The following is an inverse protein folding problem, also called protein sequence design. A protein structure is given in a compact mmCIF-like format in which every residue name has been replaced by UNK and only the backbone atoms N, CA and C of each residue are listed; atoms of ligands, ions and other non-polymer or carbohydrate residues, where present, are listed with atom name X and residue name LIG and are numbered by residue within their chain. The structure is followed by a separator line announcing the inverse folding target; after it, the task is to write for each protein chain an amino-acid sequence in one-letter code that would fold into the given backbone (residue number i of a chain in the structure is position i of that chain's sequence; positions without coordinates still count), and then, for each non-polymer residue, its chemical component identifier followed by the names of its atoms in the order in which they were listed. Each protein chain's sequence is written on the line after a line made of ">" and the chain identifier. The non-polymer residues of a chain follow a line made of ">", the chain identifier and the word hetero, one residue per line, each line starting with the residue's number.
data_IF_277071755174
#
_entry.id   IF_277071755174
#
_cell.length_a   1.000
_cell.length_b   1.000
_cell.length_c   1.000
_cell.angle_alpha   90.00
_cell.angle_beta   90.00
_cell.angle_gamma   90.00
#
_symmetry.space_group_name_H-M   'P 1'
#
loop_
_entity.id
_entity.type
_entity.pdbx_description
1 polymer ?
#
# COMPACT_ATOMS: atom_id res chain seq x y z
N UNK A 1 6.99 19.20 -5.90
CA UNK A 1 8.16 18.74 -5.79
C UNK A 1 8.56 19.25 -4.66
N UNK A 2 9.41 18.65 -3.34
CA UNK A 2 9.86 19.80 -2.64
C UNK A 2 11.68 18.59 -2.43
N UNK A 3 12.69 19.47 -2.61
CA UNK A 3 14.17 19.22 -2.88
C UNK A 3 14.68 19.33 -1.41
N UNK A 4 15.39 18.94 -0.77
CA UNK A 4 16.19 18.74 0.45
C UNK A 4 17.21 18.14 -0.17
N UNK A 5 18.27 18.89 0.46
CA UNK A 5 19.65 18.29 0.74
C UNK A 5 20.18 18.23 2.15
N UNK A 6 21.17 16.72 2.59
CA UNK A 6 21.89 16.70 3.44
C UNK A 6 22.66 17.62 3.44
N UNK A 7 22.90 18.28 4.83
CA UNK A 7 23.89 19.34 5.25
C UNK A 7 25.62 19.17 4.85
N UNK A 8 26.01 17.98 5.36
CA UNK A 8 27.20 17.63 5.19
C UNK A 8 27.66 17.02 3.92
N UNK A 9 26.77 16.05 3.19
CA UNK A 9 26.91 15.49 2.34
C UNK A 9 26.27 15.65 0.87
N UNK A 10 26.75 15.33 -0.22
CA UNK A 10 26.20 15.84 -1.40
C UNK A 10 24.79 14.39 -1.57
N UNK A 11 24.12 14.24 -0.85
CA UNK A 11 22.77 13.61 -1.02
C UNK A 11 21.51 14.10 -1.30
N UNK A 12 21.02 14.07 -1.99
CA UNK A 12 19.18 14.61 -2.61
C UNK A 12 18.04 13.51 -2.01
N UNK A 13 17.16 14.76 -1.52
CA UNK A 13 15.72 13.73 -1.30
C UNK A 13 14.88 14.91 -2.33
N UNK A 14 14.27 14.30 -2.61
CA UNK A 14 13.08 14.82 -4.03
C UNK A 14 12.05 14.19 -3.78
N UNK A 15 11.09 14.82 -3.36
CA UNK A 15 10.02 14.53 -2.55
C UNK A 15 8.51 15.12 -3.07
N UNK A 16 7.85 13.71 -3.76
CA UNK A 16 6.91 14.21 -4.62
C UNK A 16 5.72 14.15 -3.83
N UNK A 17 4.57 15.03 -4.17
CA UNK A 17 3.61 15.19 -3.81
C UNK A 17 2.27 15.30 -4.68
N UNK A 18 1.60 14.77 -5.34
CA UNK A 18 0.67 14.64 -6.60
C UNK A 18 -0.74 14.45 -6.11
N UNK A 19 -1.34 16.16 -5.57
CA UNK A 19 -2.78 16.16 -5.57
C UNK A 19 -3.51 15.68 -6.88
N UNK A 20 -4.55 15.01 -6.31
CA UNK A 20 -5.85 14.67 -7.56
C UNK A 20 -7.14 15.75 -6.99
N UNK A 21 -7.15 17.11 -7.92
CA UNK A 21 -8.15 17.68 -7.98
C UNK A 21 -9.09 17.16 -7.56
N UNK A 22 -10.22 16.55 -8.31
CA UNK A 22 -11.30 15.81 -8.37
C UNK A 22 -11.40 15.23 -7.05
N UNK A 23 -10.72 14.53 -6.46
CA UNK A 23 -10.55 13.77 -5.79
C UNK A 23 -10.09 14.09 -4.31
N UNK A 24 -10.20 13.38 -3.33
CA UNK A 24 -9.57 13.49 -1.92
C UNK A 24 -8.29 12.45 -1.55
N UNK A 25 -7.53 12.78 -2.69
CA UNK A 25 -6.21 12.20 -3.05
C UNK A 25 -5.00 12.60 -2.41
N UNK A 26 -4.03 12.26 -2.37
CA UNK A 26 -2.25 12.92 -2.51
C UNK A 26 -1.88 11.54 -2.60
N UNK A 27 -1.19 11.33 -3.69
CA UNK A 27 -0.20 10.20 -3.61
C UNK A 27 1.40 11.08 -3.36
N UNK A 28 2.47 10.54 -2.48
CA UNK A 28 3.65 10.66 -1.92
C UNK A 28 4.57 9.11 -2.43
N UNK A 29 5.71 10.12 -3.09
CA UNK A 29 7.07 9.03 -3.08
C UNK A 29 7.98 9.88 -2.89
N UNK A 30 9.40 9.24 -2.76
CA UNK A 30 11.09 9.45 -2.90
C UNK A 30 11.99 9.62 -3.31
N UNK A 31 12.59 10.34 -4.17
CA UNK A 31 13.82 9.79 -5.33
C UNK A 31 15.00 10.52 -4.42
N UNK A 32 15.81 9.33 -4.12
CA UNK A 32 16.90 9.86 -3.16
C UNK A 32 18.25 9.66 -4.70
N UNK A 33 18.84 10.89 -4.66
CA UNK A 33 20.30 11.26 -5.59
C UNK A 33 21.56 10.86 -4.72
N UNK A 34 22.57 10.24 -5.51
CA UNK A 34 23.56 10.04 -5.12
C UNK A 34 24.36 11.05 -5.49
N UNK A 35 24.82 11.97 -5.57
CA UNK A 35 25.60 13.37 -6.30
C UNK A 35 27.30 13.10 -5.44
N UNK A 36 27.56 12.34 -4.32
CA UNK A 36 28.42 12.51 -4.00
C UNK A 36 29.39 11.72 -4.72
N UNK A 37 30.75 11.76 -4.78
CA UNK A 37 31.94 10.83 -5.11
C UNK A 37 32.03 9.07 -4.65
N UNK A 38 30.95 8.78 -4.04
CA UNK A 38 31.44 7.52 -3.27
C UNK A 38 30.09 7.06 -3.10
N UNK A 39 29.98 5.49 -3.06
CA UNK A 39 28.91 4.70 -3.15
C UNK A 39 28.20 4.47 -1.96
N UNK A 40 26.74 4.63 -1.76
CA UNK A 40 26.02 4.62 -0.19
C UNK A 40 25.30 3.73 -0.58
N UNK A 41 24.73 3.14 0.77
CA UNK A 41 24.15 1.86 0.70
C UNK A 41 22.72 2.19 1.94
N UNK A 42 21.28 2.31 1.65
CA UNK A 42 19.78 2.60 1.60
C UNK A 42 19.50 1.37 2.57
N UNK A 43 19.59 1.59 3.22
CA UNK A 43 19.21 0.64 4.78
C UNK A 43 17.72 0.64 4.82
N UNK A 44 17.20 1.93 4.76
CA UNK A 44 15.75 2.17 5.04
C UNK A 44 15.53 3.34 3.66
N UNK A 45 14.26 3.22 2.89
CA UNK A 45 13.18 4.64 2.04
C UNK A 45 12.03 4.37 2.45
N UNK A 46 11.75 4.88 2.86
CA UNK A 46 10.18 5.43 3.47
C UNK A 46 9.61 5.76 2.74
N UNK A 47 8.31 5.71 1.46
CA UNK A 47 7.45 6.23 0.96
C UNK A 47 6.66 7.66 1.05
N UNK A 48 6.09 7.28 2.63
CA UNK A 48 5.68 8.42 3.35
C UNK A 48 5.78 8.71 4.76
N UNK A 49 5.90 9.59 5.39
CA UNK A 49 5.75 9.62 6.95
C UNK A 49 4.56 10.87 7.11
N UNK A 50 3.55 10.20 7.88
CA UNK A 50 2.17 11.60 8.15
C UNK A 50 2.45 11.54 10.04
N UNK A 51 2.42 12.41 10.54
CA UNK A 51 2.75 13.03 12.28
C UNK A 51 1.35 13.82 12.34
N UNK A 52 0.56 13.33 13.32
CA UNK A 52 -0.42 13.80 13.76
C UNK A 52 -0.30 14.13 15.66
N UNK A 53 -0.33 15.46 15.74
CA UNK A 53 0.11 16.60 16.69
C UNK A 53 -0.58 16.24 17.91
N UNK A 54 -1.34 15.73 18.84
CA UNK A 54 -1.74 15.82 19.87
C UNK A 54 -3.52 15.90 19.55
N UNK A 55 -3.78 15.00 18.66
CA UNK A 55 -5.35 15.20 18.52
C UNK A 55 -6.33 14.69 18.86
N UNK A 56 -5.63 12.75 19.13
CA UNK A 56 -6.50 11.99 19.42
C UNK A 56 -7.41 11.60 18.14
N UNK A 57 -7.16 12.35 17.32
CA UNK A 57 -8.18 12.55 15.88
C UNK A 57 -7.95 10.86 15.24
N UNK A 58 -7.02 9.61 15.55
CA UNK A 58 -6.97 8.22 14.98
C UNK A 58 -6.50 7.29 16.24
N UNK A 59 -7.11 6.84 16.82
CA UNK A 59 -6.87 5.72 17.74
C UNK A 59 -6.74 4.60 17.49
N UNK A 60 -7.50 4.00 16.81
CA UNK A 60 -7.70 2.96 15.93
C UNK A 60 -6.78 2.76 14.50
N UNK A 61 -6.60 1.53 13.93
CA UNK A 61 -6.13 1.25 12.90
C UNK A 61 -6.55 -0.21 12.30
N UNK A 62 -7.38 0.19 10.92
CA UNK A 62 -8.20 -1.14 10.61
C UNK A 62 -6.73 -1.50 9.11
N UNK A 63 -6.16 -2.57 9.16
CA UNK A 63 -5.82 -3.49 8.67
C UNK A 63 -6.29 -5.12 8.09
N UNK A 64 -6.22 -5.57 7.33
CA UNK A 64 -6.45 -6.42 6.33
C UNK A 64 -5.26 -8.13 6.32
N UNK A 65 -5.16 -8.35 7.59
CA UNK A 65 -4.33 -9.58 8.18
C UNK A 65 -5.30 -10.88 7.59
N UNK A 66 -4.45 -12.04 6.96
CA UNK A 66 -5.07 -12.93 6.48
C UNK A 66 -4.17 -14.51 6.59
N UNK A 67 -4.78 -15.57 6.15
CA UNK A 67 -3.98 -16.34 5.27
C UNK A 67 -4.16 -17.09 3.99
N UNK A 68 -3.29 -17.84 3.40
CA UNK A 68 -4.11 -18.77 2.13
C UNK A 68 -4.98 -18.79 2.33
N UNK A 69 -6.68 -19.42 1.71
CA UNK A 69 -7.96 -19.75 1.53
C UNK A 69 -8.79 -18.75 3.19
N UNK A 70 -8.19 -17.91 3.51
CA UNK A 70 -8.65 -16.71 4.08
C UNK A 70 -7.64 -15.31 4.13
N UNK A 71 -7.58 -14.60 3.44
CA UNK A 71 -7.46 -13.99 3.00
C UNK A 71 -8.16 -12.40 2.95
N UNK A 72 -7.31 -11.36 3.73
CA UNK A 72 -7.76 -10.20 3.99
C UNK A 72 -8.84 -9.97 4.56
N UNK A 73 -8.86 -10.63 6.05
CA UNK A 73 -9.93 -10.73 7.07
C UNK A 73 -10.03 -8.92 7.38
N UNK A 74 -10.71 -8.65 7.99
CA UNK A 74 -10.70 -7.01 9.05
C UNK A 74 -10.39 -7.15 10.02
N UNK A 75 -9.51 -6.22 10.37
CA UNK A 75 -8.63 -6.07 11.96
C UNK A 75 -8.84 -5.11 12.08
N UNK A 76 -9.88 -4.48 13.19
CA UNK A 76 -9.88 -3.23 13.90
C UNK A 76 -9.15 -3.07 15.13
N UNK A 77 -8.50 -2.56 15.62
CA UNK A 77 -7.03 -2.79 16.70
C UNK A 77 -6.98 -1.09 17.47
N UNK A 78 -6.89 -1.07 18.60
CA UNK A 78 -6.59 0.16 18.85
C UNK A 78 -4.94 0.69 18.74
N UNK A 79 -4.76 1.94 18.61
CA UNK A 79 -3.36 2.63 18.90
C UNK A 79 -2.98 3.00 20.03
N UNK A 80 -2.29 1.67 20.60
CA UNK A 80 -1.53 2.09 22.09
C UNK A 80 -0.48 2.71 21.95
N UNK A 81 0.34 3.34 23.31
CA UNK A 81 1.58 3.42 23.18
C UNK A 81 2.70 2.85 22.63
N UNK A 82 3.38 3.36 22.12
CA UNK A 82 4.72 2.11 21.39
C UNK A 82 4.56 2.34 19.97
N UNK A 83 4.88 1.28 19.45
CA UNK A 83 5.08 0.97 17.95
C UNK A 83 4.15 -0.40 17.73
N UNK A 84 3.28 -0.26 16.41
CA UNK A 84 2.87 -1.29 15.78
C UNK A 84 2.96 -1.62 14.68
N UNK A 85 3.01 -2.26 14.15
CA UNK A 85 3.56 -2.66 12.69
C UNK A 85 2.89 -4.27 11.68
N UNK A 86 2.60 -3.68 10.74
CA UNK A 86 2.00 -4.18 9.46
C UNK A 86 2.65 -4.40 8.70
N UNK A 87 3.12 -5.58 8.05
CA UNK A 87 4.57 -5.96 7.26
C UNK A 87 4.27 -7.09 6.46
N UNK A 88 4.98 -7.39 5.26
CA UNK A 88 4.94 -8.16 4.83
C UNK A 88 7.31 -8.20 4.47
N UNK A 89 7.52 -9.96 4.78
CA UNK A 89 9.10 -10.02 4.74
C UNK A 89 9.49 -10.96 3.35
N UNK A 90 8.06 -11.80 2.95
CA UNK A 90 8.23 -12.23 2.39
C UNK A 90 8.30 -12.71 0.69
N UNK A 91 9.07 -11.53 0.37
CA UNK A 91 9.11 -10.65 -0.83
C UNK A 91 8.35 -10.91 -1.78
N UNK A 92 7.15 -10.72 -1.30
CA UNK A 92 5.71 -10.35 -2.00
C UNK A 92 4.84 -9.52 -0.89
N UNK A 93 4.03 -8.80 -1.46
CA UNK A 93 2.61 -8.21 -0.41
C UNK A 93 1.99 -9.57 0.36
N UNK A 94 1.62 -10.63 0.07
CA UNK A 94 2.04 -11.74 0.91
C UNK A 94 0.01 -11.77 1.27
N UNK A 95 -0.36 -12.85 1.50
CA UNK A 95 -1.84 -13.41 1.87
C UNK A 95 -1.57 -12.74 3.61
N UNK A 96 -0.48 -12.26 3.82
CA UNK A 96 -0.72 -12.48 5.55
C UNK A 96 -0.92 -11.11 6.57
N UNK A 97 -0.54 -10.18 5.43
CA UNK A 97 -0.82 -8.86 6.04
C UNK A 97 -0.63 -8.02 4.46
N UNK A 98 -2.40 -7.20 3.89
CA UNK A 98 -2.09 -6.61 2.77
C UNK A 98 -1.41 -5.20 3.25
N UNK A 99 -1.25 -4.56 2.01
CA UNK A 99 -0.47 -3.64 2.00
C UNK A 99 -1.49 -2.22 2.29
N UNK A 100 -2.16 -2.38 2.94
CA UNK A 100 -3.25 -1.41 3.15
C UNK A 100 -3.49 -0.92 4.76
N UNK A 101 -3.48 0.01 5.22
CA UNK A 101 -4.31 0.46 6.05
C UNK A 101 -4.79 1.29 6.31
N UNK A 102 -5.87 1.63 7.49
CA UNK A 102 -7.06 3.08 7.70
C UNK A 102 -6.61 3.27 9.05
N UNK A 103 -6.61 4.53 9.18
CA UNK A 103 -6.79 5.32 10.42
C UNK A 103 -8.14 5.84 10.67
N UNK A 104 -8.71 5.26 11.82
CA UNK A 104 -9.86 5.93 12.01
C UNK A 104 -9.89 6.58 13.73
N UNK A 105 -10.75 6.96 13.80
CA UNK A 105 -11.80 7.21 15.53
C UNK A 105 -12.45 6.20 15.76
N UNK A 106 -12.41 5.85 16.73
CA UNK A 106 -12.94 4.48 17.28
C UNK A 106 -14.50 4.68 16.68
N UNK A 107 -14.68 6.03 17.19
CA UNK A 107 -16.68 6.26 16.56
C UNK A 107 -16.70 6.14 14.82
N UNK A 108 -15.90 5.85 14.52
CA UNK A 108 -16.11 6.04 12.78
C UNK A 108 -16.59 4.44 12.76
N UNK A 109 -17.75 4.67 11.48
CA UNK A 109 -18.38 3.76 11.09
C UNK A 109 -18.14 4.15 9.75
N UNK A 110 -18.56 2.98 8.63
CA UNK A 110 -18.87 2.77 7.09
C UNK A 110 -19.23 4.52 6.58
N UNK A 111 -20.12 4.97 7.27
CA UNK A 111 -21.36 6.20 7.27
C UNK A 111 -20.72 7.57 7.55
N UNK A 112 -19.79 7.23 9.11
CA UNK A 112 -20.07 8.52 9.59
C UNK A 112 -18.16 8.81 10.16
N UNK A 113 -17.74 9.74 10.26
CA UNK A 113 -16.57 9.86 11.15
C UNK A 113 -15.38 10.29 9.98
N UNK A 114 -14.26 10.32 10.39
CA UNK A 114 -12.78 10.60 9.88
C UNK A 114 -11.89 9.34 9.33
N UNK A 115 -12.01 9.19 8.00
CA UNK A 115 -10.88 8.07 7.55
C UNK A 115 -10.08 8.54 6.62
N UNK A 116 -8.88 7.86 6.69
CA UNK A 116 -7.78 7.81 6.09
C UNK A 116 -7.04 6.49 5.88
N UNK A 117 -7.15 6.60 4.24
CA UNK A 117 -7.03 4.77 3.98
C UNK A 117 -5.41 5.24 3.19
N UNK A 118 -4.36 3.81 3.70
CA UNK A 118 -3.16 4.08 3.38
C UNK A 118 -2.93 3.15 2.54
N UNK A 119 -2.47 2.79 0.98
CA UNK A 119 -2.63 1.96 0.16
C UNK A 119 -0.87 2.08 -0.59
N UNK A 120 -0.01 1.16 -0.31
CA UNK A 120 1.37 0.83 -0.83
C UNK A 120 1.01 0.43 -2.24
N UNK A 121 1.62 1.05 -3.31
CA UNK A 121 1.56 0.82 -4.54
C UNK A 121 2.64 -0.20 -4.93
N UNK A 122 2.94 -1.29 -4.17
CA UNK A 122 4.17 -2.02 -4.10
C UNK A 122 3.82 -3.67 -3.96
N UNK A 123 4.31 -4.70 -4.54
CA UNK A 123 4.02 -5.46 -4.85
C UNK A 123 5.20 -6.49 -4.04
N UNK A 124 6.26 -5.77 -3.30
CA UNK A 124 7.21 -7.13 -2.76
C UNK A 124 6.98 -6.47 -1.33
N UNK A 125 8.20 -6.44 -0.14
CA UNK A 125 8.00 -6.53 1.22
C UNK A 125 7.89 -5.21 1.32
N UNK A 126 6.87 -4.88 2.30
CA UNK A 126 6.23 -3.47 3.06
C UNK A 126 6.58 -3.23 4.48
N UNK A 127 5.98 -2.28 4.96
CA UNK A 127 5.83 -2.03 6.30
C UNK A 127 5.31 -0.33 6.27
N UNK A 128 3.96 -0.66 7.72
CA UNK A 128 3.39 -0.04 7.82
C UNK A 128 3.73 0.62 9.26
N UNK A 129 4.38 1.23 10.00
CA UNK A 129 5.03 1.55 11.33
C UNK A 129 4.21 2.79 12.03
N UNK A 130 3.49 2.60 12.95
CA UNK A 130 2.53 3.38 13.93
C UNK A 130 3.18 3.52 15.27
N UNK A 131 3.77 4.49 15.40
CA UNK A 131 4.48 5.11 16.71
C UNK A 131 3.58 5.49 17.08
N UNK A 132 3.07 5.83 18.29
CA UNK A 132 2.64 6.99 19.54
C UNK A 132 3.84 6.64 20.85
N UNK A 133 3.75 8.12 20.27
CA UNK A 133 5.07 8.57 21.72
C UNK A 133 4.27 9.14 22.97
N UNK A 134 5.24 9.60 24.13
CA UNK A 134 5.02 9.99 25.48
C UNK A 134 4.14 10.76 25.14
N UNK A 135 3.87 11.69 24.10
CA UNK A 135 3.43 13.16 24.25
C UNK A 135 2.05 12.92 23.41
N UNK A 136 1.47 11.87 23.15
CA UNK A 136 -0.10 11.49 22.58
C UNK A 136 0.62 11.79 21.09
N UNK A 137 1.63 12.22 20.44
CA UNK A 137 1.43 11.95 19.13
C UNK A 137 1.44 10.74 18.30
N UNK A 138 0.62 10.47 17.42
CA UNK A 138 0.77 9.40 15.94
C UNK A 138 1.69 9.78 15.05
N UNK A 139 2.76 8.97 14.93
CA UNK A 139 3.66 8.87 13.72
C UNK A 139 3.39 7.57 12.85
N UNK A 140 3.16 7.86 11.39
CA UNK A 140 2.87 6.32 10.48
C UNK A 140 3.58 6.81 9.18
N UNK A 141 4.64 5.97 9.18
CA UNK A 141 5.38 5.45 8.27
C UNK A 141 5.42 4.20 7.51
N UNK A 142 5.58 4.67 5.86
CA UNK A 142 5.27 3.18 4.96
C UNK A 142 6.04 3.34 3.88
N UNK A 143 6.03 2.11 3.73
CA UNK A 143 7.32 2.24 2.45
C UNK A 143 7.44 0.42 2.34
N UNK A 144 8.67 0.68 1.60
CA UNK A 144 9.53 -0.86 1.68
C UNK A 144 10.03 -0.94 3.28
N UNK A 145 9.72 -2.47 3.04
CA UNK A 145 10.20 -2.84 4.66
C UNK A 145 11.84 -2.74 4.81
N UNK A 146 12.27 -2.40 5.59
CA UNK A 146 13.60 -2.25 6.12
C UNK A 146 14.45 -3.56 6.51
N UNK A 147 13.31 -4.89 6.58
CA UNK A 147 14.27 -6.06 6.70
C UNK A 147 15.04 -6.45 6.34
N UNK A 148 16.06 -6.21 5.70
CA UNK A 148 17.00 -7.17 4.57
C UNK A 148 16.94 -6.42 3.33
N UNK A 149 16.52 -5.21 3.86
CA UNK A 149 16.86 -4.26 2.77
C UNK A 149 17.81 -3.60 2.64
N UNK A 150 18.67 -3.49 1.16
CA UNK A 150 19.89 -2.76 1.27
C UNK A 150 19.84 -2.24 -0.30
N UNK A 151 19.79 -1.32 -0.12
CA UNK A 151 20.43 -0.58 -1.87
C UNK A 151 21.77 0.19 -2.13
N UNK A 152 22.60 -0.70 -2.87
CA UNK A 152 23.70 0.00 -3.17
C UNK A 152 23.55 1.05 -4.36
N UNK A 153 23.89 2.69 -4.13
CA UNK A 153 23.35 3.63 -5.07
C UNK A 153 24.77 4.31 -5.19
N UNK A 154 25.95 3.70 -6.35
CA UNK A 154 26.78 4.15 -6.79
C UNK A 154 26.19 5.70 -6.97
N UNK A 155 27.52 6.71 -6.89
CA UNK A 155 28.31 7.85 -7.49
C UNK A 155 27.28 8.52 -8.40
N UNK A 156 26.42 9.68 -8.75
CA UNK A 156 25.40 9.75 -9.74
C UNK A 156 24.46 8.98 -9.82
N UNK A 157 23.98 8.25 -9.56
CA UNK A 157 23.00 7.29 -9.39
C UNK A 157 21.58 7.82 -8.73
N UNK A 158 20.37 7.47 -8.39
CA UNK A 158 19.25 7.96 -8.01
C UNK A 158 18.42 6.15 -7.56
N UNK A 159 17.56 6.80 -6.81
CA UNK A 159 16.93 5.21 -6.13
C UNK A 159 14.97 5.85 -5.94
N UNK A 160 14.07 5.60 -6.72
CA UNK A 160 13.44 5.82 -6.68
C UNK A 160 11.90 4.80 -5.45
N UNK A 161 11.41 5.37 -4.64
CA UNK A 161 10.64 4.56 -3.52
C UNK A 161 9.54 4.58 -4.89
N UNK A 162 8.58 3.44 -4.70
CA UNK A 162 7.14 3.30 -5.26
C UNK A 162 6.06 4.09 -4.48
N UNK A 163 4.92 4.94 -4.79
CA UNK A 163 4.30 5.32 -4.39
C UNK A 163 3.35 4.94 -3.15
N UNK A 164 3.12 5.89 -2.39
CA UNK A 164 1.80 5.84 -1.00
C UNK A 164 0.63 6.38 -1.87
N UNK A 165 -0.28 5.71 -1.83
CA UNK A 165 -1.76 6.44 -2.12
C UNK A 165 -1.99 7.10 -0.69
N UNK A 166 -2.60 8.02 -0.71
CA UNK A 166 -3.31 8.58 0.75
C UNK A 166 -4.88 9.13 0.60
N UNK A 167 -6.39 8.19 1.01
CA UNK A 167 -7.09 8.80 0.57
C UNK A 167 -8.02 9.07 1.67
N UNK A 168 -8.78 10.44 1.69
CA UNK A 168 -9.37 10.64 2.76
C UNK A 168 -10.76 10.64 3.00
N UNK A 169 -11.84 10.29 3.74
CA UNK A 169 -13.42 10.83 4.06
C UNK A 169 -13.48 11.49 5.38
N UNK A 170 -14.04 12.49 5.46
CA UNK A 170 -15.06 12.78 6.69
C UNK A 170 -16.62 11.89 6.56
N UNK A 171 -16.72 11.20 6.02
CA UNK A 171 -18.05 11.10 5.53
C UNK A 171 -17.53 9.02 5.63
N UNK A 172 -17.35 8.81 6.59
CA UNK A 172 -16.69 7.37 7.03
C UNK A 172 -15.88 6.34 6.17
N UNK A 173 -15.76 4.95 6.23
CA UNK A 173 -15.36 3.98 5.54
C UNK A 173 -15.70 3.95 4.35
N UNK A 174 -17.27 3.65 4.08
CA UNK A 174 -17.73 3.48 2.83
C UNK A 174 -17.10 4.36 1.61
N UNK A 175 -16.99 5.83 2.10
CA UNK A 175 -16.62 6.92 1.16
C UNK A 175 -15.22 6.88 0.67
N UNK A 176 -14.48 6.59 1.98
CA UNK A 176 -13.09 6.60 1.84
C UNK A 176 -12.84 5.53 0.54
N UNK A 177 -13.54 3.98 0.83
CA UNK A 177 -13.12 2.95 -0.24
C UNK A 177 -13.90 3.25 -1.58
N UNK A 178 -14.83 3.98 -1.54
CA UNK A 178 -15.10 4.75 -3.14
C UNK A 178 -14.23 5.65 -3.80
N UNK A 179 -13.70 6.64 -3.03
CA UNK A 179 -12.32 7.26 -3.72
C UNK A 179 -11.26 6.60 -3.74
N UNK A 180 -11.18 5.38 -2.75
CA UNK A 180 -9.92 4.74 -3.28
C UNK A 180 -10.18 3.69 -4.85
N UNK A 181 -11.14 3.58 -4.96
CA UNK A 181 -11.63 2.38 -5.92
C UNK A 181 -11.74 2.88 -7.35
N UNK A 182 -12.36 4.40 -6.99
CA UNK A 182 -12.35 5.15 -8.67
C UNK A 182 -10.75 5.64 -8.97
N UNK A 183 -10.17 5.77 -7.95
CA UNK A 183 -8.35 6.36 -8.20
C UNK A 183 -7.89 4.62 -9.17
N UNK A 184 -8.01 3.44 -8.12
CA UNK A 184 -7.42 2.54 -8.56
C UNK A 184 -7.93 2.31 -10.22
N UNK A 185 -9.15 2.18 -10.46
CA UNK A 185 -10.08 1.83 -11.32
C UNK A 185 -9.02 2.81 -12.71
N UNK A 186 -9.16 4.20 -12.56
CA UNK A 186 -8.68 4.96 -13.23
C UNK A 186 -7.46 5.62 -13.71
N UNK A 187 -6.53 5.20 -12.92
CA UNK A 187 -5.22 6.02 -12.67
C UNK A 187 -4.02 4.67 -12.86
N UNK A 188 -4.62 3.49 -11.75
CA UNK A 188 -3.66 2.39 -11.67
C UNK A 188 -4.06 1.24 -12.69
N UNK A 189 -5.10 0.94 -12.88
CA UNK A 189 -5.75 -0.64 -13.57
C UNK A 189 -5.56 0.09 -15.00
N UNK A 190 -4.94 -1.17 -16.06
CA UNK A 190 -4.59 -0.51 -17.61
C UNK A 190 -4.98 -1.95 -18.29
N UNK A 191 -5.22 -1.33 -19.14
CA UNK A 191 -5.83 -1.88 -21.00
C UNK A 191 -7.12 -2.40 -20.62
N UNK A 192 -7.57 -2.97 -21.77
CA UNK A 192 -9.12 -3.01 -22.46
C UNK A 192 -10.22 -3.71 -21.55
N UNK A 193 -10.06 -3.98 -20.27
CA UNK A 193 -10.78 -4.10 -19.04
C UNK A 193 -10.65 -3.21 -18.28
N UNK A 194 -10.19 -1.88 -18.33
CA UNK A 194 -10.15 -1.43 -16.96
C UNK A 194 -11.78 -0.59 -16.68
N UNK A 195 -12.81 -0.45 -18.19
CA UNK A 195 -13.92 -0.08 -18.18
C UNK A 195 -14.92 -1.43 -18.38
N UNK A 196 -14.27 -2.26 -19.27
CA UNK A 196 -15.11 -3.21 -19.77
C UNK A 196 -15.64 -4.72 -18.96
N UNK A 197 -17.08 -4.50 -19.11
CA UNK A 197 -17.25 -5.73 -18.63
C UNK A 197 -16.56 -7.27 -18.62
N UNK A 198 -15.95 -7.70 -17.19
CA UNK A 198 -14.95 -9.19 -17.15
C UNK A 198 -16.16 -10.41 -17.95
N UNK A 199 -16.09 -10.87 -18.58
CA UNK A 199 -16.41 -12.38 -19.42
C UNK A 199 -16.97 -13.13 -18.65
N UNK A 200 -17.69 -14.48 -18.52
CA UNK A 200 -17.79 -15.05 -17.48
C UNK A 200 -16.93 -16.34 -18.26
N UNK A 201 -16.11 -16.45 -17.14
CA UNK A 201 -15.11 -17.63 -17.44
C UNK A 201 -15.03 -19.35 -16.77
N UNK A 202 -14.66 -20.09 -17.24
CA UNK A 202 -14.77 -21.38 -16.60
C UNK A 202 -13.08 -21.65 -16.66
N UNK A 203 -12.79 -21.81 -15.75
CA UNK A 203 -11.58 -22.47 -15.05
C UNK A 203 -11.35 -23.95 -14.38
N UNK A 204 -10.44 -24.50 -15.26
CA UNK A 204 -10.43 -26.37 -14.87
C UNK A 204 -9.34 -26.47 -14.27
N UNK A 205 -8.98 -25.34 -13.39
CA UNK A 205 -7.78 -25.52 -12.20
C UNK A 205 -8.58 -26.62 -11.13
N UNK A 206 -9.76 -26.41 -10.63
CA UNK A 206 -10.61 -27.19 -9.67
C UNK A 206 -11.13 -28.83 -9.97
N UNK A 207 -10.88 -28.97 -11.71
CA UNK A 207 -11.55 -29.57 -12.05
C UNK A 207 -10.81 -30.90 -12.71
N UNK A 208 -9.63 -30.08 -13.46
CA UNK A 208 -8.84 -31.44 -13.68
C UNK A 208 -7.60 -31.60 -12.92
N UNK A 209 -7.14 -32.72 -12.21
CA UNK A 209 -5.82 -33.00 -11.75
C UNK A 209 -4.80 -33.11 -13.05
N UNK A 210 -3.63 -32.82 -12.26
CA UNK A 210 -2.50 -32.70 -13.15
C UNK A 210 -2.50 -34.44 -14.37
N UNK A 211 -3.31 -35.33 -14.12
CA UNK A 211 -3.11 -36.72 -14.58
C UNK A 211 -4.21 -36.29 -16.04
N UNK A 212 -5.04 -35.69 -16.31
CA UNK A 212 -6.60 -35.35 -16.91
C UNK A 212 -6.42 -34.40 -17.69
N UNK A 213 -5.30 -34.03 -18.50
CA UNK A 213 -4.73 -33.02 -18.95
C UNK A 213 -4.80 -33.69 -20.54
N UNK A 214 -5.34 -34.62 -21.11
CA UNK A 214 -5.37 -34.80 -22.49
C UNK A 214 -6.56 -33.85 -23.73
N UNK A 215 -6.20 -33.60 -24.61
CA UNK A 215 -6.74 -32.88 -25.49
C UNK A 215 -8.12 -33.15 -25.81
N UNK A 216 -8.50 -34.32 -25.43
CA UNK A 216 -10.06 -34.52 -25.34
C UNK A 216 -10.99 -33.53 -24.43
N UNK A 217 -10.44 -33.64 -22.77
CA UNK A 217 -11.27 -32.99 -22.09
C UNK A 217 -11.84 -31.76 -22.00
N UNK A 218 -10.69 -30.86 -22.75
CA UNK A 218 -10.80 -29.49 -22.82
C UNK A 218 -12.16 -28.63 -23.64
N UNK A 219 -12.53 -29.65 -24.79
CA UNK A 219 -13.69 -29.52 -25.52
C UNK A 219 -15.17 -30.23 -25.27
N UNK A 220 -15.14 -30.95 -24.37
CA UNK A 220 -16.51 -31.26 -23.84
C UNK A 220 -17.06 -30.75 -22.68
N UNK A 221 -15.82 -29.60 -21.37
CA UNK A 221 -16.60 -28.66 -20.63
C UNK A 221 -17.00 -27.37 -21.56
N UNK A 222 -16.34 -27.28 -22.60
CA UNK A 222 -17.10 -26.10 -23.43
C UNK A 222 -18.40 -26.28 -24.15
N UNK A 223 -18.73 -27.50 -24.19
CA UNK A 223 -20.23 -27.80 -25.05
C UNK A 223 -21.21 -28.00 -23.95
N UNK A 224 -21.27 -28.02 -22.67
CA UNK A 224 -21.84 -28.15 -21.65
C UNK A 224 -23.01 -26.98 -21.26
N UNK A 225 -22.77 -26.04 -22.65
CA UNK A 225 -23.73 -24.77 -22.38
C UNK A 225 -24.20 -24.21 -23.31
N UNK A 226 -24.69 -24.95 -24.34
CA UNK A 226 -25.74 -24.87 -25.70
C UNK A 226 -26.99 -25.60 -24.98
#
# INVERSE_FOLDING_TARGET
>A
MISLKDRETAIYFDLFYTIFTDRAVITRSVKIRNETGETIKLEKAASFQLDFAHTRRFDEVIALPGAHVNERQISRQSVLSGTKVFESRRGTSSHHMNNFIALVHHHTTENTGEAIGLQFVYSGNHSFELEKDQINQLRVVGGINSHRFSWELNAGQSFQTPEMILSYSSQGLNKMSQIHHELLRERIARGRHQFAERPILVNNWKTLTLTSIVKKSRRSLMKQRS
#
